data_IF_512876517231
#
_entry.id   IF_512876517231
#
_cell.length_a   1.000
_cell.length_b   1.000
_cell.length_c   1.000
_cell.angle_alpha   90.00
_cell.angle_beta   90.00
_cell.angle_gamma   90.00
#
_symmetry.space_group_name_H-M   'P 1'
#
loop_
_entity.id
_entity.type
_entity.pdbx_description
1 polymer ?
#
# COMPACT_ATOMS: atom_id res chain seq x y z
N UNK A 1 6.51 10.44 -11.05
CA UNK A 1 4.69 9.60 -11.76
C UNK A 1 5.05 10.78 -12.92
N UNK A 2 4.57 9.96 -13.90
CA UNK A 2 4.75 11.19 -15.67
C UNK A 2 3.77 12.17 -15.24
N UNK A 3 3.67 12.71 -16.52
CA UNK A 3 3.06 14.22 -16.73
C UNK A 3 1.88 14.48 -16.46
N UNK A 4 1.34 13.53 -17.13
CA UNK A 4 -0.24 13.02 -17.32
C UNK A 4 -0.60 12.74 -15.81
N UNK A 5 -0.10 12.08 -14.96
CA UNK A 5 -0.31 11.75 -13.62
C UNK A 5 -0.22 12.81 -12.88
N UNK A 6 0.75 13.84 -13.38
CA UNK A 6 0.94 15.30 -12.77
C UNK A 6 -0.01 16.12 -12.80
N UNK A 7 -0.73 16.51 -14.11
CA UNK A 7 -1.68 17.22 -14.51
C UNK A 7 -2.80 16.65 -13.92
N UNK A 8 -3.27 15.18 -14.10
CA UNK A 8 -4.60 14.71 -13.87
C UNK A 8 -4.62 15.27 -12.02
N UNK A 9 -3.62 14.90 -11.12
CA UNK A 9 -3.62 15.41 -9.47
C UNK A 9 -3.85 17.00 -9.52
N UNK A 10 -2.81 17.87 -9.91
CA UNK A 10 -3.49 19.09 -10.28
C UNK A 10 -4.78 19.87 -10.84
N UNK A 11 -5.50 19.06 -11.94
CA UNK A 11 -6.77 18.90 -11.85
C UNK A 11 -8.61 18.76 -10.85
N UNK A 12 -7.50 18.31 -9.79
CA UNK A 12 -8.23 17.58 -8.37
C UNK A 12 -8.97 18.93 -7.87
N UNK A 13 -10.02 19.05 -7.39
CA UNK A 13 -10.05 19.80 -5.75
C UNK A 13 -9.22 19.17 -4.73
N UNK A 14 -8.30 20.49 -4.68
CA UNK A 14 -7.46 20.34 -3.16
C UNK A 14 -8.29 20.49 -2.13
N UNK A 15 -7.96 19.57 -0.93
CA UNK A 15 -8.80 19.78 0.27
C UNK A 15 -7.76 19.83 1.19
N UNK A 16 -8.16 21.43 1.92
CA UNK A 16 -7.58 22.28 2.68
C UNK A 16 -8.07 21.94 4.17
N UNK A 17 -6.58 22.15 5.17
CA UNK A 17 -7.24 22.05 6.69
C UNK A 17 -8.22 22.30 7.40
N UNK A 18 -9.43 21.56 7.50
CA UNK A 18 -10.52 22.46 8.27
C UNK A 18 -11.93 22.81 7.19
N UNK A 19 -11.59 22.04 5.78
CA UNK A 19 -12.71 21.98 4.60
C UNK A 19 -13.16 20.69 5.27
N UNK A 20 -14.37 21.17 4.57
CA UNK A 20 -15.50 19.61 4.71
C UNK A 20 -15.62 19.36 3.38
N UNK A 21 -16.09 18.31 3.27
CA UNK A 21 -17.21 17.18 2.86
C UNK A 21 -17.84 16.39 2.85
N UNK A 22 -18.92 16.28 1.77
CA UNK A 22 -20.04 15.47 2.20
C UNK A 22 -20.11 14.27 1.21
N UNK A 23 -19.69 12.90 1.89
CA UNK A 23 -19.64 11.66 1.22
C UNK A 23 -20.19 10.22 1.75
N UNK A 24 -20.88 10.02 1.27
CA UNK A 24 -21.86 8.22 1.94
C UNK A 24 -21.62 7.20 0.58
N UNK A 25 -21.30 5.71 1.09
CA UNK A 25 -21.31 5.02 0.06
C UNK A 25 -21.93 3.80 1.05
N UNK A 26 -22.80 3.27 0.87
CA UNK A 26 -23.79 2.36 0.81
C UNK A 26 -24.85 1.68 0.00
N UNK A 27 -25.28 0.33 0.59
CA UNK A 27 -26.09 -0.43 -0.69
C UNK A 27 -27.00 0.51 -1.42
N UNK A 28 -27.41 1.77 -0.17
CA UNK A 28 -28.79 2.67 -1.02
C UNK A 28 -28.35 3.44 -2.18
N UNK A 29 -26.95 3.93 -2.36
CA UNK A 29 -26.60 4.35 -3.44
C UNK A 29 -26.53 3.73 -4.64
N UNK A 30 -27.69 4.75 -6.01
CA UNK A 30 -27.20 4.30 -7.10
C UNK A 30 -26.32 3.85 -7.89
N UNK A 31 -24.93 3.94 -7.63
CA UNK A 31 -24.05 3.66 -8.10
C UNK A 31 -23.29 2.38 -7.05
N UNK A 32 -23.92 2.21 -6.21
CA UNK A 32 -23.04 0.99 -5.42
C UNK A 32 -22.66 -0.15 -5.91
N UNK A 33 -21.26 -0.30 -5.88
CA UNK A 33 -20.52 -1.23 -6.67
C UNK A 33 -19.76 -0.83 -7.91
N UNK A 34 -20.28 0.65 -8.41
CA UNK A 34 -19.81 0.65 -9.75
C UNK A 34 -18.35 0.55 -10.27
N UNK A 35 -17.88 1.57 -8.95
CA UNK A 35 -16.70 1.90 -9.09
C UNK A 35 -15.73 0.59 -8.58
N UNK A 36 -16.38 -0.46 -8.40
CA UNK A 36 -15.44 -1.86 -7.92
C UNK A 36 -15.53 -2.61 -9.65
N UNK A 37 -15.19 -1.92 -10.39
CA UNK A 37 -15.30 -2.44 -11.71
C UNK A 37 -13.95 -1.68 -12.71
N UNK A 38 -13.31 -2.22 -13.28
CA UNK A 38 -11.87 -1.63 -14.62
C UNK A 38 -11.24 -0.59 -13.87
N UNK A 39 -10.99 -1.35 -12.83
CA UNK A 39 -9.85 -0.43 -11.44
C UNK A 39 -8.02 -0.57 -11.93
N UNK A 40 -7.46 0.09 -12.25
CA UNK A 40 -5.61 0.42 -12.24
C UNK A 40 -5.46 0.37 -10.32
N UNK A 41 -5.33 -0.62 -9.92
CA UNK A 41 -5.21 -1.02 -8.37
C UNK A 41 -3.85 -1.02 -8.20
N UNK A 42 -2.96 -0.50 -7.68
CA UNK A 42 -1.62 -0.58 -7.59
C UNK A 42 -1.74 -1.50 -6.18
N UNK A 43 -0.99 -2.30 -5.47
CA UNK A 43 -1.30 -2.87 -4.24
C UNK A 43 0.22 -2.47 -3.06
N UNK A 44 -0.04 -1.93 -2.63
CA UNK A 44 1.26 -1.41 -1.70
C UNK A 44 1.56 -2.71 -0.82
N UNK A 45 2.69 -3.13 0.30
CA UNK A 45 3.27 -4.20 0.73
C UNK A 45 2.29 -4.26 1.52
N UNK A 46 2.02 -3.25 2.43
CA UNK A 46 1.15 -3.35 3.09
C UNK A 46 -0.69 -3.57 3.26
N UNK A 47 -0.92 -3.11 1.95
CA UNK A 47 -1.86 -3.65 1.60
C UNK A 47 -2.24 -5.06 1.16
N UNK A 48 -1.11 -6.18 0.26
CA UNK A 48 -0.94 -7.26 0.07
C UNK A 48 -0.80 -7.93 1.59
N UNK A 49 -0.16 -7.67 2.78
CA UNK A 49 -0.53 -7.85 4.00
C UNK A 49 -1.54 -7.87 4.69
N UNK A 50 -2.41 -7.25 4.44
CA UNK A 50 -3.99 -7.34 5.48
C UNK A 50 -4.92 -7.91 4.22
N UNK A 51 -4.74 -7.86 3.15
CA UNK A 51 -5.73 -8.77 1.94
C UNK A 51 -5.34 -9.87 2.61
N UNK A 52 -4.07 -10.65 2.32
CA UNK A 52 -3.42 -12.10 2.96
C UNK A 52 -4.29 -12.74 4.01
N UNK A 53 -3.76 -11.97 5.09
CA UNK A 53 -4.88 -11.73 6.46
C UNK A 53 -5.86 -11.99 6.21
N UNK A 54 -6.74 -11.31 5.64
CA UNK A 54 -8.46 -11.36 5.36
C UNK A 54 -8.10 -12.59 4.98
N UNK A 55 -7.44 -13.34 3.97
CA UNK A 55 -8.13 -14.41 3.44
C UNK A 55 -6.90 -15.97 4.17
N UNK A 56 -7.42 -15.83 5.65
CA UNK A 56 -7.28 -17.12 6.66
C UNK A 56 -5.35 -17.38 6.40
N UNK A 57 -4.81 -16.16 6.00
CA UNK A 57 -3.24 -16.04 5.85
C UNK A 57 -2.63 -17.12 4.27
N UNK A 58 -3.28 -16.87 3.36
CA UNK A 58 -3.31 -17.79 2.45
C UNK A 58 -1.48 -17.18 2.02
N UNK A 59 -1.05 -18.04 1.58
CA UNK A 59 0.28 -18.49 1.25
C UNK A 59 0.68 -17.13 0.27
N UNK A 60 1.74 -16.14 0.43
CA UNK A 60 2.11 -14.78 -0.35
C UNK A 60 2.34 -14.98 -2.08
N UNK A 61 2.82 -16.45 -2.29
CA UNK A 61 2.98 -17.03 -3.95
C UNK A 61 1.49 -16.92 -4.25
N UNK A 62 0.86 -17.70 -3.53
CA UNK A 62 -0.62 -17.96 -4.40
C UNK A 62 -1.39 -16.64 -3.91
N UNK A 63 -1.26 -15.84 -3.16
CA UNK A 63 -2.33 -14.21 -3.54
C UNK A 63 -1.55 -13.46 -4.45
N UNK A 64 -0.13 -13.55 -4.76
CA UNK A 64 0.20 -13.10 -5.94
C UNK A 64 0.12 -13.33 -7.29
N UNK A 65 0.00 -14.81 -7.22
CA UNK A 65 -0.16 -15.69 -8.54
C UNK A 65 -1.98 -14.89 -9.15
N UNK A 66 -2.50 -15.94 -7.77
CA UNK A 66 -4.29 -15.81 -8.45
C UNK A 66 -4.74 -14.11 -8.57
N UNK A 67 -4.25 -13.17 -7.47
CA UNK A 67 -5.11 -11.60 -7.58
C UNK A 67 -4.23 -10.69 -8.49
N UNK A 68 -2.97 -11.10 -8.86
CA UNK A 68 -2.08 -9.73 -9.29
C UNK A 68 -1.46 -10.20 -10.22
N UNK A 69 -0.88 -8.63 -11.28
CA UNK A 69 -0.25 -8.66 -12.00
C UNK A 69 1.06 -8.06 -11.80
N UNK A 70 2.00 -8.75 -11.78
CA UNK A 70 3.29 -7.91 -11.30
C UNK A 70 3.75 -6.78 -12.37
N UNK A 71 3.76 -5.39 -12.40
CA UNK A 71 4.99 -4.52 -13.37
C UNK A 71 5.85 -3.87 -11.83
N UNK A 72 6.28 -3.10 -12.65
CA UNK A 72 7.70 -2.56 -11.76
C UNK A 72 7.55 -0.81 -11.92
N UNK A 73 7.93 0.11 -11.19
CA UNK A 73 7.84 1.98 -11.12
C UNK A 73 9.40 1.61 -12.52
N UNK A 74 8.99 2.45 -13.18
CA UNK A 74 9.86 2.43 -14.47
C UNK A 74 11.19 3.63 -14.24
N UNK A 75 11.14 4.63 -12.67
CA UNK A 75 12.18 5.36 -12.01
C UNK A 75 12.97 4.64 -11.29
N UNK A 76 12.01 3.83 -10.87
CA UNK A 76 12.85 3.08 -9.27
C UNK A 76 13.51 1.49 -9.33
N UNK A 77 12.75 0.96 -10.31
CA UNK A 77 13.10 -0.89 -10.76
C UNK A 77 11.72 -1.37 -9.35
N UNK A 78 11.07 -1.07 -8.55
CA UNK A 78 10.50 -1.68 -7.84
C UNK A 78 9.75 -1.96 -8.30
N UNK A 79 9.08 -3.50 -7.41
CA UNK A 79 7.91 -3.97 -7.68
C UNK A 79 6.39 -3.30 -7.59
N UNK A 80 5.65 -3.56 -8.47
CA UNK A 80 4.54 -3.12 -8.53
C UNK A 80 3.19 -4.36 -8.82
N UNK A 81 2.56 -4.64 -7.62
CA UNK A 81 1.46 -5.66 -7.79
C UNK A 81 0.21 -5.13 -8.48
N UNK A 82 -0.39 -5.00 -9.73
CA UNK A 82 -1.24 -4.59 -9.76
C UNK A 82 -3.08 -5.36 -9.50
N UNK A 83 -3.98 -5.14 -8.36
CA UNK A 83 -4.78 -5.98 -8.52
C UNK A 83 -5.73 -6.39 -9.85
N UNK A 84 -5.67 -7.80 -10.02
CA UNK A 84 -5.99 -8.48 -11.22
C UNK A 84 -7.52 -8.45 -11.21
N UNK A 85 -8.41 -7.39 -12.34
CA UNK A 85 -9.88 -7.17 -12.33
C UNK A 85 -10.06 -8.60 -12.90
N UNK A 86 -11.19 -9.41 -13.04
CA UNK A 86 -11.73 -10.96 -13.53
C UNK A 86 -12.13 -10.60 -14.72
N UNK A 87 -11.61 -11.19 -15.70
CA UNK A 87 -12.02 -11.23 -17.16
C UNK A 87 -14.04 -11.26 -17.22
N UNK A 88 -14.20 -10.04 -18.10
CA UNK A 88 -15.61 -10.30 -18.64
C UNK A 88 -16.55 -9.03 -18.85
N UNK A 89 -17.32 -8.73 -19.11
CA UNK A 89 -18.25 -7.17 -19.10
C UNK A 89 -18.06 -6.61 -17.67
N UNK A 90 -17.37 -5.28 -18.17
CA UNK A 90 -17.37 -4.50 -16.72
C UNK A 90 -16.18 -4.88 -15.89
N UNK A 91 -15.37 -6.02 -16.43
CA UNK A 91 -13.82 -5.68 -16.06
C UNK A 91 -13.81 -6.03 -13.77
N UNK A 92 -14.73 -6.67 -13.21
CA UNK A 92 -15.07 -6.58 -12.23
C UNK A 92 -13.92 -6.87 -11.13
N UNK A 93 -13.68 -5.89 -9.94
CA UNK A 93 -13.21 -6.28 -8.62
C UNK A 93 -13.23 -8.00 -8.83
N UNK A 94 -12.23 -8.45 -8.65
CA UNK A 94 -11.98 -10.01 -7.42
C UNK A 94 -12.90 -10.50 -6.71
N UNK A 95 -12.81 -9.13 -5.84
CA UNK A 95 -13.69 -8.61 -4.31
C UNK A 95 -14.56 -8.64 -3.70
N UNK A 96 -15.66 -8.16 -4.88
CA UNK A 96 -16.95 -7.30 -5.14
C UNK A 96 -17.70 -8.31 -4.94
N UNK A 97 -18.57 -8.41 -4.55
CA UNK A 97 -20.09 -9.28 -4.74
C UNK A 97 -21.60 -8.33 -4.68
N UNK A 98 -22.71 -8.60 -4.86
CA UNK A 98 -23.68 -7.86 -5.04
C UNK A 98 -24.00 -7.46 -3.56
N UNK A 99 -23.51 -7.68 -2.46
CA UNK A 99 -24.10 -7.10 -1.03
C UNK A 99 -22.78 -6.29 -1.02
N UNK A 100 -21.64 -6.15 -1.82
CA UNK A 100 -20.54 -5.32 -1.40
C UNK A 100 -19.66 -5.74 -1.34
N UNK A 101 -17.89 -5.01 -1.24
CA UNK A 101 -16.86 -5.68 -1.00
C UNK A 101 -16.18 -7.16 0.26
N UNK A 102 -15.91 -8.14 -0.23
CA UNK A 102 -15.76 -9.35 0.18
C UNK A 102 -14.77 -8.86 1.59
N UNK A 103 -13.73 -7.97 1.28
CA UNK A 103 -12.45 -8.15 2.04
C UNK A 103 -12.83 -6.38 2.50
N UNK A 104 -14.00 -5.99 2.99
CA UNK A 104 -14.41 -4.62 3.53
C UNK A 104 -13.22 -4.09 4.29
N UNK A 105 -13.41 -4.76 5.26
CA UNK A 105 -12.17 -4.81 6.36
C UNK A 105 -11.08 -4.47 6.53
N UNK A 106 -10.39 -5.23 5.68
CA UNK A 106 -9.34 -4.80 4.98
C UNK A 106 -9.13 -4.52 3.61
N UNK A 107 -9.72 -4.05 2.66
CA UNK A 107 -9.72 -3.21 1.58
C UNK A 107 -8.37 -2.48 1.08
N UNK A 108 -7.89 -2.19 0.28
CA UNK A 108 -6.52 -1.49 0.07
C UNK A 108 -7.12 0.31 0.21
N UNK A 109 -5.81 0.35 0.95
CA UNK A 109 -5.76 1.74 1.34
C UNK A 109 -5.98 2.49 0.35
N UNK A 110 -6.21 2.16 -1.44
CA UNK A 110 -6.92 3.49 -2.32
C UNK A 110 -8.12 3.20 -1.78
N UNK A 111 -8.84 2.23 -1.59
CA UNK A 111 -10.12 1.81 -1.67
C UNK A 111 -10.86 2.45 -0.22
N UNK A 112 -9.86 2.79 0.65
CA UNK A 112 -10.04 3.28 1.88
C UNK A 112 -10.18 4.61 1.88
N UNK A 113 -8.87 5.06 1.19
CA UNK A 113 -9.14 6.81 1.09
C UNK A 113 -10.37 7.21 0.39
N UNK A 114 -10.58 6.74 -0.78
CA UNK A 114 -11.55 7.08 -1.58
C UNK A 114 -12.73 7.88 -0.38
N UNK A 115 -13.06 8.87 -1.25
CA UNK A 115 -13.13 9.95 -2.22
C UNK A 115 -12.10 11.00 -1.89
N UNK A 116 -11.22 10.60 -1.16
CA UNK A 116 -9.58 11.57 -0.92
C UNK A 116 -8.58 10.64 -1.91
N UNK A 117 -8.02 11.63 -2.57
CA UNK A 117 -6.63 11.29 -3.22
C UNK A 117 -5.33 11.53 -1.84
N UNK A 118 -4.64 11.14 -1.57
CA UNK A 118 -3.40 11.68 -0.90
C UNK A 118 -1.90 11.62 -2.16
N UNK A 119 -1.38 12.91 -2.09
CA UNK A 119 -0.66 13.05 -2.41
C UNK A 119 0.64 13.49 -1.29
N UNK A 120 1.71 12.85 -1.88
CA UNK A 120 2.85 13.00 -0.89
C UNK A 120 4.36 13.49 -1.50
N UNK A 121 4.89 14.07 -0.89
CA UNK A 121 6.07 14.63 -0.77
C UNK A 121 6.86 14.78 0.29
N UNK A 122 8.47 14.34 0.06
CA UNK A 122 9.13 14.68 0.33
C UNK A 122 9.95 16.29 0.88
N UNK A 123 10.03 16.81 1.99
CA UNK A 123 9.99 17.94 2.77
C UNK A 123 10.85 18.30 3.38
N UNK A 124 11.50 19.57 3.61
CA UNK A 124 12.70 19.92 4.68
C UNK A 124 12.49 19.22 5.98
N UNK A 125 11.12 19.00 6.28
CA UNK A 125 10.46 18.83 8.35
C UNK A 125 10.30 17.30 7.58
N UNK A 126 9.89 16.47 6.81
CA UNK A 126 9.56 15.06 7.01
C UNK A 126 8.38 15.01 5.68
N UNK A 127 7.69 14.11 5.47
CA UNK A 127 6.85 13.97 4.62
C UNK A 127 5.80 15.41 4.87
N UNK A 128 5.62 15.95 3.77
CA UNK A 128 4.11 16.83 3.33
C UNK A 128 3.57 16.21 2.50
N UNK A 129 2.01 16.26 3.47
CA UNK A 129 0.96 15.66 2.60
C UNK A 129 -0.34 16.61 2.06
N UNK A 130 -0.97 16.16 0.97
CA UNK A 130 -2.21 17.11 0.40
C UNK A 130 -3.55 16.55 0.17
N UNK A 131 -4.59 16.56 0.56
CA UNK A 131 -5.78 16.18 0.18
C UNK A 131 -6.48 16.53 -0.80
N UNK A 132 -6.63 15.68 -1.92
CA UNK A 132 -7.74 15.82 -3.25
C UNK A 132 -8.83 15.05 -3.21
N UNK A 133 -9.86 15.86 -3.80
CA UNK A 133 -11.04 15.21 -3.38
C UNK A 133 -11.52 14.60 -5.42
N UNK A 134 -11.63 13.29 -4.76
CA UNK A 134 -11.51 12.39 -6.37
C UNK A 134 -12.98 11.90 -6.21
N UNK A 135 -13.78 12.54 -7.67
CA UNK A 135 -15.37 12.68 -7.82
C UNK A 135 -14.91 11.75 -9.14
N UNK A 136 -15.89 10.87 -9.90
CA UNK A 136 -15.81 10.30 -11.02
C UNK A 136 -17.59 10.23 -10.95
N UNK A 137 -17.69 10.65 -12.34
CA UNK A 137 -18.83 11.09 -13.13
C UNK A 137 -20.09 10.19 -12.86
N UNK A 138 -19.45 9.22 -12.28
CA UNK A 138 -20.62 7.97 -12.01
C UNK A 138 -21.10 7.94 -10.36
N UNK A 139 -20.60 8.96 -9.70
CA UNK A 139 -20.51 8.52 -8.11
C UNK A 139 -21.30 9.20 -7.70
N UNK A 140 -22.52 8.79 -6.66
CA UNK A 140 -23.71 9.71 -6.06
C UNK A 140 -23.06 9.49 -4.52
N UNK A 141 -21.73 9.12 -4.40
CA UNK A 141 -21.79 9.31 -2.80
C UNK A 141 -21.56 10.62 -2.55
N UNK A 142 -21.28 11.77 -3.05
CA UNK A 142 -21.27 13.38 -2.76
C UNK A 142 -23.20 14.13 -2.81
N UNK A 143 -23.84 12.89 -3.17
CA UNK A 143 -25.54 13.84 -3.41
C UNK A 143 -26.12 13.61 -1.77
N UNK A 144 -25.57 13.30 -1.21
CA UNK A 144 -25.62 12.63 0.53
C UNK A 144 -25.05 12.85 1.24
N UNK A 145 -24.99 12.71 2.80
CA UNK A 145 -23.79 12.23 3.36
C UNK A 145 -23.48 12.79 4.75
N UNK A 146 -22.74 12.60 5.83
CA UNK A 146 -22.08 13.83 6.74
C UNK A 146 -21.12 14.53 6.23
N UNK A 147 -21.08 15.76 6.56
CA UNK A 147 -19.80 16.46 6.01
C UNK A 147 -18.80 16.40 7.06
N UNK A 148 -17.31 15.77 6.55
CA UNK A 148 -16.61 15.74 7.56
C UNK A 148 -15.14 16.47 7.20
N UNK A 149 -13.96 16.45 7.56
CA UNK A 149 -12.68 16.77 7.36
C UNK A 149 -12.09 15.60 7.05
N UNK A 150 -10.75 15.75 6.31
CA UNK A 150 -9.94 15.00 5.69
C UNK A 150 -9.27 14.20 7.08
N UNK A 151 -9.47 15.00 7.97
CA UNK A 151 -9.01 14.29 9.72
C UNK A 151 -9.64 13.02 9.96
N UNK A 152 -10.97 13.54 9.78
CA UNK A 152 -11.94 12.30 10.32
C UNK A 152 -12.23 11.66 9.42
N UNK A 153 -11.90 12.13 8.21
CA UNK A 153 -12.14 10.75 7.12
C UNK A 153 -10.99 9.56 7.57
N UNK A 154 -9.64 10.19 7.85
CA UNK A 154 -8.71 9.27 8.08
C UNK A 154 -8.74 8.55 9.40
N UNK A 155 -9.37 9.41 10.28
CA UNK A 155 -9.80 8.53 11.65
C UNK A 155 -11.08 7.43 11.39
N UNK A 156 -11.38 7.74 11.20
CA UNK A 156 -13.07 6.37 10.63
C UNK A 156 -12.98 5.76 9.63
N UNK A 157 -11.72 5.67 8.74
CA UNK A 157 -11.14 4.59 7.68
C UNK A 157 -10.31 4.49 8.27
N UNK A 158 -9.38 4.38 9.57
CA UNK A 158 -8.49 3.76 10.11
C UNK A 158 -7.04 3.79 9.40
N UNK A 159 -6.95 4.98 8.52
CA UNK A 159 -5.78 5.09 7.41
C UNK A 159 -4.61 5.22 8.59
N UNK A 160 -4.60 5.58 9.75
CA UNK A 160 -3.20 6.29 9.89
C UNK A 160 -2.10 4.69 10.25
N UNK A 161 -2.52 3.58 10.14
CA UNK A 161 -1.64 2.07 10.12
C UNK A 161 -1.07 2.03 8.60
N UNK A 162 -2.26 2.22 7.42
CA UNK A 162 -1.71 2.20 6.36
C UNK A 162 -0.64 3.23 6.00
N UNK A 163 -0.68 4.81 6.38
CA UNK A 163 -0.09 5.80 5.77
C UNK A 163 0.86 5.60 6.47
N UNK A 164 1.48 5.00 7.62
CA UNK A 164 2.55 5.32 8.29
C UNK A 164 3.76 3.49 7.67
N UNK A 165 2.93 2.61 7.30
CA UNK A 165 3.64 1.72 6.49
C UNK A 165 4.33 2.60 5.12
N UNK A 166 3.00 2.74 4.60
CA UNK A 166 2.82 3.32 3.03
C UNK A 166 4.26 4.82 2.89
N UNK A 167 4.15 5.48 3.77
CA UNK A 167 5.09 6.74 4.63
C UNK A 167 6.71 5.74 4.23
N UNK A 168 7.06 4.51 4.94
CA UNK A 168 7.96 4.14 5.32
C UNK A 168 8.44 3.37 3.64
N UNK A 169 7.70 2.50 2.95
CA UNK A 169 8.05 2.14 1.81
C UNK A 169 8.36 3.31 0.29
N UNK A 170 7.49 4.62 0.43
CA UNK A 170 7.71 5.73 -0.28
C UNK A 170 8.75 6.21 -0.05
N UNK A 171 9.44 6.03 1.58
CA UNK A 171 10.67 6.69 1.62
C UNK A 171 11.63 5.98 1.47
N UNK A 172 11.69 4.97 1.21
CA UNK A 172 12.63 3.74 0.57
C UNK A 172 12.61 3.99 -0.96
N UNK A 173 11.65 4.25 -1.67
CA UNK A 173 11.72 4.17 -3.14
C UNK A 173 12.32 6.23 -3.44
N UNK A 174 11.87 6.63 -2.56
CA UNK A 174 12.13 7.92 -3.00
C UNK A 174 14.48 7.85 -2.70
N UNK A 175 14.48 7.36 -1.48
CA UNK A 175 15.70 7.10 -1.53
C UNK A 175 16.94 6.46 -2.72
N UNK A 176 16.19 5.24 -3.52
CA UNK A 176 16.58 4.85 -4.84
C UNK A 176 16.32 6.12 -5.90
N UNK A 177 15.10 6.55 -5.63
CA UNK A 177 15.04 7.40 -7.25
C UNK A 177 16.00 8.92 -6.86
N UNK A 178 16.35 9.36 -5.50
CA UNK A 178 17.66 9.80 -6.08
C UNK A 178 19.05 9.21 -6.22
N UNK A 179 19.52 8.25 -5.70
CA UNK A 179 20.12 7.39 -7.13
C UNK A 179 20.03 8.02 -8.48
N UNK A 180 19.51 8.52 -9.43
CA UNK A 180 19.47 8.08 -10.82
C UNK A 180 19.45 7.29 -11.36
N UNK A 181 19.19 5.99 -10.66
CA UNK A 181 19.22 4.37 -11.26
C UNK A 181 18.05 3.20 -10.74
N UNK A 182 17.81 2.72 -11.58
CA UNK A 182 16.32 1.54 -11.37
C UNK A 182 17.23 0.45 -10.73
N UNK A 183 16.50 -0.18 -9.47
CA UNK A 183 17.10 -0.91 -9.38
C UNK A 183 17.56 -2.60 -9.99
N UNK A 184 18.60 -3.21 -9.95
CA UNK A 184 18.87 -4.51 -10.48
C UNK A 184 18.16 -5.29 -10.52
N UNK A 185 17.86 -5.75 -11.39
CA UNK A 185 17.23 -6.84 -11.56
C UNK A 185 16.81 -8.24 -10.48
N UNK A 186 18.33 -8.22 -9.64
CA UNK A 186 18.29 -9.43 -8.43
C UNK A 186 17.94 -8.53 -7.69
N UNK A 187 18.05 -7.31 -7.31
CA UNK A 187 17.29 -6.22 -5.94
C UNK A 187 15.95 -6.58 -6.11
N UNK A 188 15.39 -6.26 -7.63
CA UNK A 188 14.23 -6.33 -7.95
C UNK A 188 13.49 -7.32 -7.24
N UNK A 189 13.84 -8.62 -7.42
CA UNK A 189 13.23 -10.13 -6.93
C UNK A 189 13.39 -10.20 -5.49
N UNK A 190 14.18 -9.32 -4.78
CA UNK A 190 14.82 -9.38 -3.37
C UNK A 190 13.71 -8.77 -2.89
N UNK A 191 12.97 -7.51 -3.59
CA UNK A 191 12.16 -7.01 -2.93
C UNK A 191 10.92 -7.62 -2.82
N UNK A 192 10.70 -7.90 -4.28
CA UNK A 192 8.98 -8.84 -4.37
C UNK A 192 9.53 -9.59 -3.15
N UNK A 193 10.36 -10.42 -2.63
CA UNK A 193 10.56 -11.52 -1.51
C UNK A 193 10.26 -10.70 -0.31
N UNK A 194 10.84 -9.83 -0.17
CA UNK A 194 11.21 -8.83 1.49
C UNK A 194 10.06 -8.32 1.75
N UNK A 195 9.27 -7.57 1.11
CA UNK A 195 8.39 -6.72 0.70
C UNK A 195 6.57 -7.25 0.51
N UNK A 196 6.61 -8.17 -0.02
CA UNK A 196 5.41 -9.00 -0.63
C UNK A 196 4.88 -10.38 -0.27
N UNK A 197 6.37 -11.13 -0.37
CA UNK A 197 6.11 -12.81 0.32
C UNK A 197 6.85 -13.12 1.79
N UNK A 198 6.21 -11.97 2.89
CA UNK A 198 6.72 -12.14 3.99
C UNK A 198 6.73 -13.20 5.23
N UNK A 199 6.15 -14.32 3.75
CA UNK A 199 6.33 -15.96 4.80
C UNK A 199 7.64 -16.53 4.46
N UNK A 200 7.93 -16.15 2.94
CA UNK A 200 9.05 -16.60 2.32
C UNK A 200 10.31 -15.56 2.73
N UNK A 201 10.39 -14.89 3.21
CA UNK A 201 11.24 -13.54 3.97
C UNK A 201 11.54 -13.95 5.47
N UNK A 202 10.56 -14.20 6.26
CA UNK A 202 10.75 -15.45 7.64
C UNK A 202 11.36 -16.59 7.20
N UNK A 203 11.22 -17.11 5.75
CA UNK A 203 12.26 -18.65 5.47
C UNK A 203 13.51 -18.15 5.40
N UNK A 204 13.74 -17.03 4.49
CA UNK A 204 14.81 -16.45 4.10
C UNK A 204 15.99 -16.28 5.42
N UNK A 205 15.24 -15.18 6.51
CA UNK A 205 15.57 -15.12 7.65
C UNK A 205 16.86 -16.38 8.69
N UNK A 206 15.92 -17.19 8.99
CA UNK A 206 16.25 -18.36 9.16
C UNK A 206 17.13 -18.93 8.43
N UNK A 207 17.12 -19.35 7.28
CA UNK A 207 18.11 -19.94 6.36
C UNK A 207 19.49 -19.29 6.29
N UNK A 208 19.58 -18.14 6.26
CA UNK A 208 20.56 -17.32 6.25
C UNK A 208 21.13 -16.48 7.48
N UNK A 209 20.58 -16.93 8.20
CA UNK A 209 20.93 -16.76 9.65
C UNK A 209 20.71 -15.11 10.02
N UNK A 210 20.21 -14.45 9.22
CA UNK A 210 19.74 -12.69 9.07
C UNK A 210 20.55 -12.32 10.61
N UNK A 211 19.69 -12.62 11.47
CA UNK A 211 19.96 -12.11 12.81
C UNK A 211 21.06 -11.98 13.56
N UNK A 212 22.37 -12.80 12.55
CA UNK A 212 23.75 -13.27 13.25
C UNK A 212 24.26 -12.41 12.54
N UNK A 213 24.06 -11.58 11.55
CA UNK A 213 24.99 -9.96 10.88
C UNK A 213 24.11 -9.29 11.21
N UNK A 214 23.31 -8.75 11.82
CA UNK A 214 22.37 -7.22 12.33
C UNK A 214 22.12 -7.87 13.35
N UNK A 215 22.25 -6.49 14.01
CA UNK A 215 22.00 -5.87 15.19
C UNK A 215 20.34 -5.58 15.52
N UNK A 216 19.46 -6.85 15.99
CA UNK A 216 18.10 -6.99 16.01
C UNK A 216 18.25 -7.01 17.72
N UNK A 217 17.19 -6.64 18.33
CA UNK A 217 17.16 -6.80 19.97
C UNK A 217 16.44 -8.07 19.70
N UNK A 218 16.38 -9.37 20.64
CA UNK A 218 15.49 -10.23 20.67
C UNK A 218 13.93 -10.40 20.89
N UNK A 219 13.49 -9.55 21.47
CA UNK A 219 11.96 -9.17 21.60
C UNK A 219 11.91 -8.66 20.09
N UNK A 220 12.30 -7.48 19.06
CA UNK A 220 12.41 -7.80 17.85
C UNK A 220 12.02 -8.50 17.20
N UNK A 221 13.36 -9.81 16.84
CA UNK A 221 13.28 -10.53 16.37
C UNK A 221 12.31 -12.16 16.46
N UNK A 222 11.66 -11.81 17.93
CA UNK A 222 10.61 -13.01 18.27
C UNK A 222 9.45 -11.98 17.32
N UNK A 223 9.15 -10.93 17.38
CA UNK A 223 7.72 -10.35 16.74
C UNK A 223 7.94 -10.60 15.59
N UNK A 224 9.41 -10.58 14.58
CA UNK A 224 9.23 -10.66 13.20
C UNK A 224 8.88 -11.91 13.24
N UNK A 225 9.27 -12.85 13.86
CA UNK A 225 9.00 -14.23 13.28
C UNK A 225 7.28 -15.05 14.24
N UNK A 226 7.31 -14.14 14.82
CA UNK A 226 5.50 -14.36 15.34
C UNK A 226 4.20 -14.44 13.76
N UNK A 227 3.86 -15.32 13.61
CA UNK A 227 2.56 -15.63 12.96
C UNK A 227 1.47 -15.16 13.60
N UNK A 228 1.47 -13.44 13.13
CA UNK A 228 -0.04 -12.88 13.99
C UNK A 228 -0.10 -11.33 13.15
N UNK A 229 -1.07 -10.67 13.12
CA UNK A 229 -1.01 -9.49 12.16
C UNK A 229 0.33 -8.36 13.05
N UNK A 230 0.59 -8.27 13.83
CA UNK A 230 1.78 -7.35 14.41
C UNK A 230 2.49 -8.10 14.44
N UNK A 231 3.19 -9.62 13.82
CA UNK A 231 4.19 -10.38 13.53
C UNK A 231 4.48 -10.02 12.15
N UNK A 232 3.02 -9.78 11.28
CA UNK A 232 3.71 -9.07 10.28
C UNK A 232 3.54 -7.68 9.52
N UNK A 233 3.20 -6.94 10.57
CA UNK A 233 3.96 -5.64 10.77
C UNK A 233 4.96 -5.22 11.19
N UNK A 234 5.77 -6.56 11.54
CA UNK A 234 6.81 -6.29 12.42
C UNK A 234 7.95 -6.89 11.46
N UNK A 235 6.99 -8.12 10.41
CA UNK A 235 8.40 -8.40 9.60
C UNK A 235 8.23 -7.51 8.31
N UNK A 236 7.14 -7.08 8.01
CA UNK A 236 7.56 -5.54 6.83
C UNK A 236 8.18 -4.31 7.10
N UNK A 237 8.23 -4.29 8.61
CA UNK A 237 9.16 -3.03 9.10
C UNK A 237 10.61 -3.43 9.17
N UNK A 238 10.92 -4.69 9.59
CA UNK A 238 12.28 -5.16 9.41
C UNK A 238 12.48 -5.36 8.10
N UNK A 239 11.75 -5.60 6.71
CA UNK A 239 11.78 -5.65 5.82
C UNK A 239 12.41 -4.42 4.80
N UNK A 240 11.43 -3.55 5.28
CA UNK A 240 12.03 -2.24 4.68
C UNK A 240 13.64 -2.02 5.37
N UNK A 241 13.94 -2.17 6.80
CA UNK A 241 15.27 -1.42 7.17
C UNK A 241 15.98 -2.34 6.69
N UNK A 242 16.00 -3.70 6.19
CA UNK A 242 16.52 -4.87 5.25
C UNK A 242 17.14 -4.61 3.95
N UNK A 243 16.16 -3.88 3.30
CA UNK A 243 16.10 -3.72 1.92
C UNK A 243 16.45 -2.25 1.85
N UNK A 244 16.46 -1.36 2.75
CA UNK A 244 17.90 0.17 3.14
C UNK A 244 18.85 -0.54 3.15
N UNK A 245 19.43 -1.40 4.45
CA UNK A 245 20.70 -1.73 4.22
C UNK A 245 21.40 -2.93 3.29
N UNK A 246 20.56 -4.06 2.59
CA UNK A 246 21.48 -4.22 1.30
C UNK A 246 21.41 -3.57 -0.17
N UNK A 247 20.82 -1.91 -0.18
CA UNK A 247 20.47 -1.68 -1.56
C UNK A 247 21.86 -0.64 -1.22
N UNK A 248 22.03 -0.17 0.13
CA UNK A 248 22.76 1.33 -0.06
C UNK A 248 24.13 0.65 1.13
N UNK A 249 23.89 -0.44 1.54
CA UNK A 249 25.24 -0.88 2.43
C UNK A 249 24.61 -0.08 3.71
N UNK A 250 23.86 0.45 4.07
CA UNK A 250 23.55 1.04 5.45
C UNK A 250 22.49 1.20 5.55
N UNK A 251 21.90 1.65 6.74
CA UNK A 251 20.33 1.59 6.92
C UNK A 251 19.89 2.68 8.33
N UNK A 252 19.27 3.32 8.35
CA UNK A 252 19.09 3.92 9.62
C UNK A 252 18.36 3.16 10.88
N UNK A 253 17.99 2.27 10.68
CA UNK A 253 17.49 1.33 11.83
C UNK A 253 18.08 0.12 12.12
N UNK A 254 19.03 -0.55 11.43
CA UNK A 254 19.98 -1.69 11.02
C UNK A 254 21.58 -1.40 11.28
N UNK A 255 22.39 -1.82 12.04
CA UNK A 255 23.87 -1.53 12.25
C UNK A 255 24.14 -3.32 11.60
N UNK A 256 25.61 -3.27 11.21
CA UNK A 256 25.86 -4.60 10.74
C UNK A 256 26.47 -5.25 12.46
N UNK A 257 26.33 -6.20 12.39
CA UNK A 257 27.55 -6.45 13.47
C UNK A 257 29.13 -6.95 12.88
#
# INVERSE_FOLDING_TARGET
MDDASKDYLESLPELHSGETFCFDCNPEVPCFNQCCAELTLPLTPYDVLRLRRHMDNIASETFLANFTTMRSFPDTGFPLPMLRMLQGPGEPCPFVTPAGCSVYENRPGACRFYPLGRGTKMGKHGIEERFFLVQEPHCHGFDKGTERTAEQWLHNEELSEYNAANDRYMRLMALVRATGKPLEPRMATMAVLCLFQLDKFRELISQMHIFAHVDVPAARQTSIMADSLDGDKAALDFALDWMELIIFGQSSQLSKK
#
